data_IF_865931190746
#
_entry.id   IF_865931190746
#
_cell.length_a   1.000
_cell.length_b   1.000
_cell.length_c   1.000
_cell.angle_alpha   90.00
_cell.angle_beta   90.00
_cell.angle_gamma   90.00
#
_symmetry.space_group_name_H-M   'P 1'
#
loop_
_entity.id
_entity.type
_entity.pdbx_description
1 polymer ?
#
# COMPACT_ATOMS: atom_id res chain seq x y z
N UNK A 1 11.13 -21.46 -8.32
CA UNK A 1 10.25 -22.54 -7.12
C UNK A 1 9.31 -22.90 -7.86
N UNK A 2 8.53 -23.88 -8.21
CA UNK A 2 7.24 -24.62 -8.72
C UNK A 2 6.50 -24.70 -7.71
N UNK A 3 4.88 -24.52 -8.21
CA UNK A 3 4.10 -24.62 -7.23
C UNK A 3 3.50 -26.14 -6.81
N UNK A 4 4.42 -27.39 -6.96
CA UNK A 4 4.02 -28.47 -6.61
C UNK A 4 5.11 -28.40 -5.06
N UNK A 5 6.23 -27.29 -5.18
CA UNK A 5 6.81 -27.39 -3.21
C UNK A 5 6.24 -27.23 -2.31
N UNK A 6 5.22 -25.86 -2.71
CA UNK A 6 4.18 -25.51 -2.19
C UNK A 6 3.05 -25.88 -1.62
N UNK A 7 2.49 -27.10 -2.03
CA UNK A 7 1.58 -27.93 -1.41
C UNK A 7 2.12 -29.26 -0.94
N UNK A 8 3.37 -29.27 -1.09
CA UNK A 8 4.22 -30.57 -0.26
C UNK A 8 4.36 -29.89 0.97
N UNK A 9 4.50 -28.36 1.24
CA UNK A 9 4.84 -27.80 2.54
C UNK A 9 3.80 -27.49 3.22
N UNK A 10 2.89 -27.39 2.37
CA UNK A 10 1.54 -27.39 3.26
C UNK A 10 1.11 -28.68 3.80
N UNK A 11 0.65 -29.92 3.03
CA UNK A 11 0.76 -30.94 3.38
C UNK A 11 1.12 -31.07 4.58
N UNK A 12 2.86 -31.66 5.18
CA UNK A 12 3.52 -32.08 5.56
C UNK A 12 3.21 -30.96 6.51
N UNK A 13 3.36 -29.50 6.95
CA UNK A 13 2.72 -29.03 7.91
C UNK A 13 1.38 -29.12 8.73
N UNK A 14 0.60 -29.90 8.18
CA UNK A 14 -0.65 -30.31 8.39
C UNK A 14 -0.68 -31.84 8.83
N UNK A 15 0.12 -32.38 8.34
CA UNK A 15 0.47 -33.84 9.10
C UNK A 15 1.51 -33.66 10.25
N UNK A 16 2.71 -32.88 10.05
CA UNK A 16 3.68 -33.33 11.43
C UNK A 16 2.94 -32.33 12.49
N UNK A 17 2.08 -31.50 12.43
CA UNK A 17 0.95 -30.96 13.13
C UNK A 17 2.00 -29.91 14.81
N UNK A 18 3.50 -29.60 14.43
CA UNK A 18 4.39 -28.77 14.91
C UNK A 18 4.02 -27.48 15.01
N UNK A 19 4.10 -26.89 15.72
CA UNK A 19 4.36 -25.66 16.44
C UNK A 19 4.66 -24.47 15.60
N UNK A 20 6.04 -25.09 15.57
CA UNK A 20 7.45 -24.86 14.87
C UNK A 20 7.47 -24.97 13.48
N UNK A 21 6.96 -25.71 12.80
CA UNK A 21 6.56 -26.45 11.59
C UNK A 21 5.81 -25.63 10.96
N UNK A 22 4.59 -25.46 11.50
CA UNK A 22 3.43 -24.55 11.05
C UNK A 22 4.14 -22.83 11.19
N UNK A 23 5.60 -22.66 11.98
CA UNK A 23 5.60 -21.10 11.80
C UNK A 23 6.57 -21.12 10.44
N UNK A 24 7.62 -22.36 10.36
CA UNK A 24 7.90 -22.22 9.28
C UNK A 24 7.22 -22.36 8.12
N UNK A 25 6.31 -22.74 8.30
CA UNK A 25 5.56 -22.87 6.64
C UNK A 25 4.90 -21.72 6.12
N UNK A 26 4.15 -21.56 7.55
CA UNK A 26 3.70 -19.75 7.09
C UNK A 26 4.60 -18.48 7.01
N UNK A 27 6.48 -18.64 7.35
CA UNK A 27 7.34 -17.43 7.24
C UNK A 27 7.47 -17.95 5.10
N UNK A 28 7.32 -19.36 5.37
CA UNK A 28 7.92 -19.31 3.87
C UNK A 28 6.70 -19.23 2.64
N UNK A 29 5.68 -19.44 3.12
CA UNK A 29 4.48 -19.31 2.41
C UNK A 29 4.23 -17.30 2.14
N UNK A 30 4.70 -16.58 3.46
CA UNK A 30 5.08 -15.30 3.00
C UNK A 30 5.99 -14.62 1.96
N UNK A 31 6.80 -15.59 2.07
CA UNK A 31 7.80 -14.93 0.94
C UNK A 31 7.80 -15.54 -0.66
N UNK A 32 6.46 -15.65 -0.82
CA UNK A 32 6.06 -16.14 -2.43
C UNK A 32 4.74 -14.83 -2.31
N UNK A 33 4.01 -15.07 -3.91
CA UNK A 33 3.51 -14.26 -4.50
C UNK A 33 2.05 -14.47 -4.09
N UNK A 34 1.83 -14.47 -2.57
CA UNK A 34 0.58 -14.68 -2.23
C UNK A 34 -0.98 -13.97 -2.07
N UNK A 35 -0.39 -12.83 -2.81
CA UNK A 35 -1.00 -12.20 -3.02
C UNK A 35 -2.35 -11.90 -4.18
N UNK A 36 -1.59 -12.68 -5.04
CA UNK A 36 -2.58 -13.30 -6.27
C UNK A 36 -2.98 -14.75 -6.34
N UNK A 37 -3.17 -15.34 -4.81
CA UNK A 37 -3.09 -16.91 -4.81
C UNK A 37 -4.02 -16.76 -3.31
N UNK A 38 -4.67 -16.34 -3.57
CA UNK A 38 -6.21 -16.35 -2.08
C UNK A 38 -6.06 -17.46 -1.33
N UNK A 39 -5.70 -18.66 -1.87
CA UNK A 39 -5.16 -20.08 -0.82
C UNK A 39 -4.33 -19.75 -0.12
N UNK A 40 -3.26 -19.47 -0.74
CA UNK A 40 -2.17 -19.04 -0.01
C UNK A 40 -1.81 -18.74 0.75
N UNK A 41 -2.24 -17.20 1.18
CA UNK A 41 -3.16 -16.91 2.20
C UNK A 41 -3.82 -17.33 3.71
N UNK A 42 -4.71 -18.24 3.18
CA UNK A 42 -5.37 -18.61 4.07
C UNK A 42 -4.33 -19.67 4.67
N UNK A 43 -3.39 -19.99 4.31
CA UNK A 43 -2.87 -21.14 4.64
C UNK A 43 -1.71 -20.30 5.55
N UNK A 44 -1.54 -18.88 5.41
CA UNK A 44 -0.42 -18.60 6.30
C UNK A 44 -0.98 -17.87 7.77
N UNK A 45 -2.68 -17.61 7.54
CA UNK A 45 -3.27 -17.28 8.55
C UNK A 45 -3.84 -18.56 9.52
N UNK A 46 -4.08 -19.66 8.94
CA UNK A 46 -4.24 -21.03 9.50
C UNK A 46 -3.07 -21.72 10.39
N UNK A 47 -1.55 -21.36 9.80
CA UNK A 47 -0.48 -21.72 9.94
C UNK A 47 -0.26 -20.96 11.51
N UNK A 48 -0.35 -19.63 11.49
CA UNK A 48 0.13 -18.96 12.42
C UNK A 48 -1.01 -19.01 13.52
N UNK A 49 -2.16 -19.10 13.13
CA UNK A 49 -3.17 -19.29 14.02
C UNK A 49 -3.13 -20.99 14.88
N UNK A 50 -2.49 -22.13 14.36
CA UNK A 50 -2.58 -22.97 14.73
C UNK A 50 -1.40 -23.04 15.52
N UNK A 51 -0.47 -22.35 15.65
CA UNK A 51 1.08 -22.38 15.85
C UNK A 51 0.52 -21.10 17.52
N UNK A 52 -0.18 -20.50 17.42
CA UNK A 52 -0.32 -19.36 18.26
C UNK A 52 0.78 -18.54 18.19
N UNK A 53 1.12 -18.13 17.04
CA UNK A 53 2.10 -17.58 16.81
C UNK A 53 1.65 -16.21 16.58
N UNK A 54 0.81 -15.31 17.34
CA UNK A 54 -0.18 -13.73 17.15
C UNK A 54 0.75 -13.01 16.77
N UNK A 55 2.26 -12.78 17.15
CA UNK A 55 2.89 -11.92 16.59
C UNK A 55 3.35 -12.13 15.29
N UNK A 56 3.60 -12.94 14.39
CA UNK A 56 3.43 -13.10 13.10
C UNK A 56 2.37 -13.17 12.55
N UNK A 57 1.18 -13.73 12.98
CA UNK A 57 -0.14 -12.99 12.61
C UNK A 57 -0.74 -11.49 12.22
N UNK A 58 -0.04 -11.06 13.08
CA UNK A 58 -0.11 -9.71 13.18
C UNK A 58 0.26 -8.78 12.81
N UNK A 59 1.87 -9.23 12.13
CA UNK A 59 2.63 -8.66 11.41
C UNK A 59 2.08 -9.13 9.59
N UNK A 60 1.11 -10.19 9.34
CA UNK A 60 0.71 -10.66 8.06
C UNK A 60 -0.32 -9.84 8.05
N UNK A 61 -1.24 -9.59 8.99
CA UNK A 61 -2.46 -8.57 8.51
C UNK A 61 -1.92 -7.08 8.64
N UNK A 62 -1.08 -6.76 9.07
CA UNK A 62 -0.68 -5.48 8.67
C UNK A 62 0.11 -4.95 7.39
N UNK A 63 0.65 -6.15 7.14
CA UNK A 63 1.43 -6.41 5.52
C UNK A 63 -0.15 -6.55 4.58
N UNK A 64 -1.23 -7.16 4.57
CA UNK A 64 -2.23 -7.05 4.32
C UNK A 64 -3.01 -5.84 4.01
N UNK A 65 -3.19 -5.13 5.19
CA UNK A 65 -3.45 -3.85 5.27
C UNK A 65 -2.64 -2.36 4.38
N UNK A 66 -1.36 -2.45 4.44
CA UNK A 66 -0.77 -1.86 3.48
C UNK A 66 -1.04 -1.60 1.91
N UNK A 67 -1.23 -3.17 1.90
CA UNK A 67 -1.48 -3.96 0.40
C UNK A 67 -2.90 -3.01 -0.10
N UNK A 68 -4.07 -3.50 1.14
CA UNK A 68 -5.46 -2.75 0.46
C UNK A 68 -5.57 -1.56 1.22
N UNK A 69 -4.68 -0.73 1.26
CA UNK A 69 -4.59 0.65 1.22
C UNK A 69 -3.75 1.33 0.22
N UNK A 70 -2.55 0.99 -0.24
CA UNK A 70 -1.77 1.82 -1.05
C UNK A 70 -2.06 1.12 -2.88
N UNK A 71 -2.21 -0.16 -2.83
CA UNK A 71 -2.14 -0.78 -4.24
C UNK A 71 -3.60 -0.99 -4.34
N UNK A 72 -4.50 -1.25 -3.63
CA UNK A 72 -6.41 -1.55 -3.66
C UNK A 72 -7.02 -0.56 -3.85
N UNK A 73 -6.19 0.53 -2.92
CA UNK A 73 -7.09 1.90 -2.46
C UNK A 73 -8.48 1.66 -1.96
N UNK A 74 -8.59 0.35 -1.16
CA UNK A 74 -10.01 -0.68 -0.49
C UNK A 74 -9.60 0.20 0.68
N UNK A 75 -9.79 0.90 1.50
CA UNK A 75 -9.33 1.81 2.92
C UNK A 75 -10.30 0.66 4.21
N UNK A 76 -11.31 0.31 3.29
CA UNK A 76 -12.77 -0.58 4.47
C UNK A 76 -11.55 -1.62 4.54
N UNK A 77 -11.21 -1.96 3.88
CA UNK A 77 -10.51 -4.00 3.53
C UNK A 77 -9.20 -3.71 4.25
N UNK A 78 -8.27 -2.71 4.32
CA UNK A 78 -7.50 -1.89 5.08
C UNK A 78 -7.61 -2.15 6.71
N UNK A 79 -8.56 -1.44 6.51
CA UNK A 79 -9.08 -0.92 8.04
C UNK A 79 -9.49 -2.69 8.70
N UNK A 80 -10.38 -3.34 8.29
CA UNK A 80 -10.59 -4.67 8.80
C UNK A 80 -9.34 -5.48 9.08
N UNK A 81 -8.26 -5.73 8.21
CA UNK A 81 -6.92 -5.95 8.43
C UNK A 81 -5.97 -5.59 9.58
N UNK A 82 -6.19 -4.01 9.72
CA UNK A 82 -5.44 -3.77 10.90
C UNK A 82 -6.02 -3.81 11.75
N UNK A 83 -7.63 -4.15 12.37
CA UNK A 83 -8.29 -4.30 13.53
C UNK A 83 -8.14 -5.88 13.69
N UNK A 84 -7.81 -6.43 12.71
CA UNK A 84 -6.99 -8.15 13.22
C UNK A 84 -6.29 -8.03 13.29
N UNK A 85 -5.07 -7.38 13.03
CA UNK A 85 -3.58 -7.13 13.46
C UNK A 85 -3.78 -6.55 14.86
N UNK A 86 -4.49 -5.71 15.32
CA UNK A 86 -4.15 -5.19 16.61
C UNK A 86 -5.05 -6.30 17.89
N UNK A 87 -5.95 -6.61 17.39
CA UNK A 87 -6.58 -7.94 18.13
C UNK A 87 -5.55 -8.75 17.99
N UNK A 88 -5.01 -9.63 17.11
CA UNK A 88 -3.80 -10.88 17.63
C UNK A 88 -3.31 -10.25 18.24
N UNK A 89 -2.39 -8.90 18.40
CA UNK A 89 -1.24 -8.77 19.50
C UNK A 89 -2.34 -8.42 20.82
N UNK A 90 -3.57 -7.73 20.93
CA UNK A 90 -4.27 -7.81 22.63
C UNK A 90 -4.49 -9.19 23.13
N UNK A 91 -4.77 -10.14 22.11
CA UNK A 91 -4.74 -11.73 22.49
C UNK A 91 -3.67 -11.94 23.14
N UNK A 92 -1.99 -11.15 22.90
CA UNK A 92 -0.87 -12.02 23.01
C UNK A 92 -0.46 -11.70 24.51
N UNK A 93 -0.23 -13.01 25.21
CA UNK A 93 0.07 -13.03 26.67
C UNK A 93 1.51 -12.75 26.90
N UNK A 94 2.54 -12.74 26.03
CA UNK A 94 3.72 -11.65 26.10
C UNK A 94 3.61 -10.64 26.64
N UNK A 95 4.21 -9.78 27.29
CA UNK A 95 4.06 -8.25 27.35
C UNK A 95 5.39 -8.10 27.18
N UNK A 96 5.78 -6.94 26.56
CA UNK A 96 6.89 -6.10 26.15
C UNK A 96 6.50 -5.09 25.07
N UNK A 97 7.77 -3.58 25.96
CA UNK A 97 7.77 -2.57 24.88
C UNK A 97 7.50 -2.81 23.41
N UNK A 98 8.00 -3.67 22.91
CA UNK A 98 7.96 -3.74 21.69
C UNK A 98 6.48 -3.65 21.46
N UNK A 99 5.69 -4.89 21.91
CA UNK A 99 4.21 -5.50 21.44
C UNK A 99 3.42 -4.01 21.84
N UNK A 100 3.84 -3.10 22.63
CA UNK A 100 3.10 -2.07 23.48
C UNK A 100 2.93 -1.09 22.16
N UNK A 101 4.41 -0.70 21.80
CA UNK A 101 4.46 0.33 20.87
C UNK A 101 3.77 0.09 19.67
N UNK A 102 3.81 -1.54 19.16
CA UNK A 102 3.22 -1.90 18.06
C UNK A 102 1.58 -1.54 17.98
N UNK A 103 1.14 -2.18 19.13
CA UNK A 103 -0.38 -1.65 19.15
C UNK A 103 -0.75 -0.12 19.56
N UNK A 104 0.19 -0.12 19.76
CA UNK A 104 0.02 1.92 19.63
C UNK A 104 -0.16 2.14 17.88
N UNK A 105 0.87 1.60 17.30
CA UNK A 105 0.98 2.11 16.05
C UNK A 105 -0.23 2.10 15.58
N UNK A 106 -0.17 0.06 15.38
CA UNK A 106 -1.64 -0.16 14.79
C UNK A 106 -3.06 0.69 14.95
N UNK A 107 -3.19 1.13 16.38
CA UNK A 107 -3.90 1.83 17.03
C UNK A 107 -4.18 3.12 16.31
N UNK A 108 -2.87 3.83 16.13
CA UNK A 108 -3.41 4.97 15.19
C UNK A 108 -3.59 5.35 13.88
N UNK A 109 -3.17 3.65 12.86
CA UNK A 109 -3.29 3.95 11.56
C UNK A 109 -4.94 3.30 11.45
N UNK A 110 -5.31 2.81 12.83
CA UNK A 110 -7.07 2.32 12.72
C UNK A 110 -7.88 3.76 12.81
N UNK A 111 -7.31 4.29 13.53
CA UNK A 111 -8.04 5.98 14.09
C UNK A 111 -7.80 6.88 12.59
N UNK A 112 -6.41 7.17 11.78
CA UNK A 112 -6.49 7.67 10.74
C UNK A 112 -7.26 7.10 9.48
N UNK A 113 -6.90 5.79 9.36
CA UNK A 113 -8.34 5.30 8.24
C UNK A 113 -9.46 5.52 8.63
N UNK A 114 -10.34 5.47 9.71
CA UNK A 114 -11.46 5.77 10.07
C UNK A 114 -11.91 6.93 9.94
N UNK A 115 -10.80 8.04 10.11
CA UNK A 115 -10.57 9.28 10.21
C UNK A 115 -10.79 10.08 8.34
N UNK A 116 -10.24 9.02 7.30
CA UNK A 116 -10.34 9.05 6.05
C UNK A 116 -11.70 8.53 5.21
N UNK A 117 -12.22 7.26 5.76
CA UNK A 117 -13.50 6.71 5.27
C UNK A 117 -14.64 7.67 5.26
N UNK A 118 -14.64 8.05 6.49
CA UNK A 118 -15.66 8.88 6.95
C UNK A 118 -15.56 10.84 6.15
N UNK A 119 -14.06 11.00 5.87
CA UNK A 119 -14.00 12.20 5.13
C UNK A 119 -14.35 11.97 3.74
N UNK A 120 -13.85 10.96 2.90
CA UNK A 120 -14.25 10.29 1.65
C UNK A 120 -15.97 10.25 1.63
N UNK A 121 -16.67 9.86 2.53
CA UNK A 121 -17.67 9.31 2.30
C UNK A 121 -18.57 10.76 2.08
N UNK A 122 -17.65 11.59 2.68
CA UNK A 122 -18.50 13.50 2.51
C UNK A 122 -18.01 14.02 1.53
N UNK A 123 -17.44 13.60 0.54
CA UNK A 123 -17.30 13.86 -0.58
C UNK A 123 -18.73 14.17 -1.46
N UNK A 124 -19.13 12.86 -1.75
CA UNK A 124 -20.60 13.88 -2.68
C UNK A 124 -22.07 14.21 -2.00
N UNK A 125 -21.33 14.21 -0.18
CA UNK A 125 -22.57 14.84 0.23
C UNK A 125 -22.83 16.37 1.05
N UNK A 126 -21.20 16.26 1.18
CA UNK A 126 -21.13 17.53 2.03
C UNK A 126 -19.75 18.06 1.60
N UNK A 127 -19.60 18.17 0.14
CA UNK A 127 -18.09 18.44 0.10
C UNK A 127 -17.11 19.83 0.68
N UNK A 128 -17.86 20.49 1.34
CA UNK A 128 -16.76 21.42 1.92
C UNK A 128 -16.26 21.07 3.62
N UNK A 129 -17.32 19.93 4.13
CA UNK A 129 -16.87 19.61 5.04
C UNK A 129 -15.97 18.53 4.90
N UNK A 130 -15.90 17.59 3.61
CA UNK A 130 -15.20 16.44 3.10
C UNK A 130 -13.86 16.60 2.72
N UNK A 131 -13.71 18.51 2.37
CA UNK A 131 -12.55 19.23 2.26
C UNK A 131 -11.60 19.55 3.43
N UNK A 132 -12.18 20.26 4.31
CA UNK A 132 -11.84 20.52 5.87
C UNK A 132 -11.40 19.43 6.68
N UNK A 133 -12.03 18.11 6.52
CA UNK A 133 -11.62 17.04 7.63
C UNK A 133 -10.13 16.15 6.48
N UNK A 134 -10.43 16.34 4.80
CA UNK A 134 -9.15 15.68 4.11
C UNK A 134 -7.97 16.44 4.53
N UNK A 135 -8.06 18.08 4.88
CA UNK A 135 -6.79 18.94 5.03
C UNK A 135 -6.69 18.70 6.49
N UNK A 136 -7.25 18.84 7.25
CA UNK A 136 -7.10 17.90 8.41
C UNK A 136 -6.00 16.63 8.43
N UNK A 137 -6.46 16.04 7.81
CA UNK A 137 -5.64 14.46 7.53
C UNK A 137 -4.22 14.37 7.08
N UNK A 138 -4.03 16.15 6.18
CA UNK A 138 -2.20 16.35 5.68
C UNK A 138 -1.60 16.74 7.10
N UNK A 139 -2.12 17.55 8.31
CA UNK A 139 -1.58 18.12 9.30
C UNK A 139 -1.24 16.84 10.45
N UNK A 140 -2.19 15.66 10.13
CA UNK A 140 -2.12 14.45 10.50
C UNK A 140 -0.74 13.76 10.79
N UNK A 141 -0.25 13.72 11.75
CA UNK A 141 1.39 13.03 11.58
C UNK A 141 1.23 11.68 11.32
N UNK A 142 -0.09 10.75 12.02
CA UNK A 142 -0.77 9.42 11.41
C UNK A 142 -0.55 9.06 10.18
N UNK A 143 -0.47 10.68 9.26
CA UNK A 143 -0.09 9.68 7.51
C UNK A 143 0.76 9.53 7.19
N UNK A 144 2.12 9.87 7.43
CA UNK A 144 2.90 8.81 6.50
C UNK A 144 3.53 8.12 7.36
N UNK A 145 2.90 7.44 8.54
CA UNK A 145 3.00 6.10 9.42
C UNK A 145 2.13 5.10 8.68
N UNK A 146 0.80 6.05 8.18
CA UNK A 146 -0.24 4.87 7.92
C UNK A 146 -0.17 4.49 5.77
N UNK A 147 -0.36 5.48 5.53
CA UNK A 147 -0.08 5.31 3.73
C UNK A 147 0.71 6.36 3.48
N UNK A 148 1.46 6.03 1.68
CA UNK A 148 2.12 7.29 1.08
C UNK A 148 0.97 8.43 1.27
N UNK A 149 1.53 10.04 1.67
CA UNK A 149 0.66 10.77 1.56
C UNK A 149 0.01 11.59 -0.25
N UNK A 150 0.78 11.01 -1.17
CA UNK A 150 0.20 11.50 -2.32
C UNK A 150 -1.47 10.72 -2.49
N UNK A 151 -1.67 9.45 -1.72
CA UNK A 151 -3.04 9.13 -1.71
C UNK A 151 -4.29 10.35 -1.60
N UNK A 152 -4.04 11.03 0.01
CA UNK A 152 -5.16 11.56 0.18
C UNK A 152 -4.99 13.01 -0.55
N UNK A 153 -3.80 13.56 -1.47
CA UNK A 153 -3.92 14.35 -2.43
C UNK A 153 -4.86 14.36 -3.20
N UNK A 154 -4.31 12.96 -3.82
CA UNK A 154 -4.81 12.43 -5.38
C UNK A 154 -6.51 12.43 -4.37
N UNK A 155 -7.21 12.42 -4.08
CA UNK A 155 -8.60 12.23 -3.50
C UNK A 155 -8.79 13.45 -3.73
N UNK A 156 -7.93 14.73 -3.18
CA UNK A 156 -8.56 16.10 -2.74
C UNK A 156 -8.77 16.75 -4.44
N UNK A 157 -6.92 16.45 -5.23
CA UNK A 157 -6.99 16.76 -6.71
C UNK A 157 -8.22 16.30 -7.11
N UNK A 158 -8.64 14.86 -7.48
CA UNK A 158 -9.93 14.60 -8.38
C UNK A 158 -11.38 15.17 -7.73
N UNK A 159 -11.30 15.59 -6.57
CA UNK A 159 -12.55 16.48 -5.98
C UNK A 159 -12.67 17.71 -6.72
N UNK A 160 -11.45 18.59 -6.39
CA UNK A 160 -11.39 19.98 -7.18
C UNK A 160 -11.35 19.35 -8.33
N UNK A 161 -11.21 18.57 -9.23
CA UNK A 161 -11.26 18.42 -10.87
C UNK A 161 -12.94 17.94 -10.76
N UNK A 162 -14.15 17.04 -10.09
CA UNK A 162 -14.70 17.25 -10.07
C UNK A 162 -15.77 18.13 -10.42
N UNK A 163 -15.55 19.39 -9.22
CA UNK A 163 -15.70 21.18 -9.03
C UNK A 163 -15.28 21.82 -9.57
N UNK A 164 -14.57 21.39 -10.76
CA UNK A 164 -14.31 22.66 -12.07
C UNK A 164 -13.17 23.51 -11.41
N UNK A 165 -12.66 23.13 -9.92
CA UNK A 165 -11.29 23.91 -9.19
C UNK A 165 -10.53 23.24 -9.83
N UNK A 166 -10.05 24.14 -10.98
CA UNK A 166 -8.69 23.45 -11.57
C UNK A 166 -7.43 24.12 -10.88
N UNK A 167 -7.70 25.21 -10.79
CA UNK A 167 -6.73 26.39 -9.57
C UNK A 167 -6.10 25.73 -8.66
N UNK A 168 -7.35 24.62 -7.47
CA UNK A 168 -6.78 24.43 -6.41
C UNK A 168 -6.37 23.07 -6.18
N UNK A 169 -6.78 22.27 -7.51
CA UNK A 169 -6.34 20.83 -7.94
C UNK A 169 -4.77 21.20 -8.45
N UNK A 170 -4.36 22.54 -9.51
CA UNK A 170 -3.18 22.23 -9.70
C UNK A 170 -2.29 22.67 -8.42
N UNK A 171 -2.70 24.27 -7.17
CA UNK A 171 -2.02 24.17 -6.48
C UNK A 171 -2.02 23.20 -5.22
N UNK A 172 -2.47 22.19 -5.18
CA UNK A 172 -2.14 21.00 -4.21
C UNK A 172 -1.23 20.03 -5.06
N UNK A 173 -0.81 19.57 -6.06
CA UNK A 173 -0.38 19.21 -7.15
C UNK A 173 1.17 19.82 -6.61
N UNK A 174 0.95 20.91 -6.77
CA UNK A 174 2.15 21.65 -6.85
C UNK A 174 2.78 21.34 -5.24
N UNK A 175 2.11 21.55 -4.15
CA UNK A 175 2.58 21.43 -2.77
C UNK A 175 2.48 19.68 -2.34
N UNK A 176 2.21 18.51 -2.65
CA UNK A 176 2.80 17.40 -3.21
C UNK A 176 4.10 17.87 -3.59
N UNK A 177 4.37 17.60 -4.84
CA UNK A 177 5.86 17.74 -5.80
C UNK A 177 6.59 18.84 -4.85
N UNK A 178 6.21 19.63 -4.14
CA UNK A 178 7.25 20.18 -3.57
C UNK A 178 7.68 19.84 -2.17
N UNK A 179 6.64 19.36 -1.50
CA UNK A 179 6.73 18.41 0.00
C UNK A 179 7.66 16.50 -0.95
N UNK A 180 7.26 16.34 -1.75
CA UNK A 180 7.84 14.93 -2.30
C UNK A 180 8.68 15.11 -3.71
N UNK A 181 9.50 15.74 -4.02
CA UNK A 181 10.59 15.79 -5.02
C UNK A 181 10.46 14.69 -5.82
N UNK A 182 10.55 13.58 -5.59
CA UNK A 182 10.80 12.72 -6.34
C UNK A 182 9.56 11.48 -6.77
N UNK A 183 8.61 12.29 -6.45
CA UNK A 183 7.16 11.75 -6.10
C UNK A 183 7.00 11.62 -8.27
N UNK A 184 6.55 10.37 -8.61
CA UNK A 184 5.56 10.41 -9.89
C UNK A 184 4.44 10.92 -9.83
N UNK A 185 3.99 11.48 -10.32
CA UNK A 185 2.77 12.29 -10.73
C UNK A 185 1.37 11.25 -11.17
N UNK A 186 1.84 10.98 -12.33
CA UNK A 186 1.30 9.79 -12.99
C UNK A 186 1.04 8.80 -12.15
N UNK A 187 1.95 7.82 -11.57
CA UNK A 187 1.48 6.93 -10.28
C UNK A 187 0.53 6.94 -9.40
N UNK A 188 0.25 8.29 -9.36
CA UNK A 188 -1.09 7.99 -8.10
C UNK A 188 -2.12 8.81 -8.64
N UNK A 189 -1.99 9.91 -9.42
CA UNK A 189 -3.22 10.61 -10.14
C UNK A 189 -3.15 10.14 -11.68
N UNK A 190 -4.74 9.97 -12.44
CA UNK A 190 -4.70 9.23 -13.54
C UNK A 190 -4.44 10.36 -14.58
N UNK A 191 -4.22 9.77 -15.67
CA UNK A 191 -3.69 10.66 -16.76
C UNK A 191 -4.70 11.54 -17.45
N UNK A 192 -5.96 11.15 -16.99
CA UNK A 192 -7.07 11.71 -17.22
C UNK A 192 -7.25 13.05 -16.67
N UNK A 193 -7.03 13.07 -15.20
CA UNK A 193 -7.57 13.77 -14.29
C UNK A 193 -5.93 15.36 -14.24
N UNK A 194 -4.95 14.70 -14.69
CA UNK A 194 -3.73 15.39 -15.18
C UNK A 194 -3.96 16.42 -16.49
N UNK A 195 -4.09 14.82 -17.35
CA UNK A 195 -4.81 16.33 -18.77
C UNK A 195 -5.54 17.27 -18.53
N UNK A 196 -6.80 16.91 -17.46
CA UNK A 196 -8.14 18.15 -17.35
C UNK A 196 -7.63 19.68 -16.47
N UNK A 197 -6.35 19.35 -15.46
CA UNK A 197 -6.07 20.51 -15.12
C UNK A 197 -5.17 20.70 -16.11
N UNK A 198 -4.08 20.23 -16.85
CA UNK A 198 -3.28 20.93 -18.16
C UNK A 198 -3.89 21.73 -18.79
N UNK A 199 -5.49 21.52 -19.29
CA UNK A 199 -5.91 21.78 -20.79
C UNK A 199 -6.74 23.09 -20.02
N UNK A 200 -7.26 22.86 -18.85
CA UNK A 200 -7.98 24.20 -18.01
C UNK A 200 -7.13 25.17 -17.49
N UNK A 201 -5.56 25.00 -17.65
CA UNK A 201 -5.06 26.25 -16.93
C UNK A 201 -3.82 26.36 -17.96
N UNK A 202 -3.92 25.90 -19.19
CA UNK A 202 -2.82 25.86 -20.26
C UNK A 202 -1.24 25.95 -20.46
N UNK A 203 -0.93 24.72 -19.36
CA UNK A 203 -0.18 24.31 -19.34
C UNK A 203 0.71 23.26 -20.21
N UNK A 204 1.85 23.23 -20.14
CA UNK A 204 2.83 23.06 -21.18
C UNK A 204 2.35 21.70 -21.61
N UNK A 205 2.50 20.90 -22.09
CA UNK A 205 2.64 19.22 -22.33
C UNK A 205 4.10 19.03 -21.73
N UNK A 206 3.57 17.57 -21.27
CA UNK A 206 5.16 16.52 -20.60
C UNK A 206 5.54 17.43 -19.18
N UNK A 207 4.55 18.29 -18.58
CA UNK A 207 4.57 18.49 -16.88
C UNK A 207 4.44 17.89 -16.22
N UNK A 208 3.87 16.66 -16.15
CA UNK A 208 3.21 15.75 -15.35
C UNK A 208 4.50 14.54 -15.21
N UNK A 209 5.69 14.56 -16.16
CA UNK A 209 6.51 13.57 -17.02
C UNK A 209 6.37 12.76 -18.22
N UNK A 210 7.43 12.07 -18.48
CA UNK A 210 7.28 11.01 -19.49
C UNK A 210 8.88 10.37 -18.82
N UNK A 211 8.78 9.39 -18.04
CA UNK A 211 9.67 8.56 -17.91
C UNK A 211 9.61 6.57 -17.56
N UNK A 212 9.32 6.06 -18.82
CA UNK A 212 10.03 4.77 -18.62
C UNK A 212 10.17 4.17 -20.10
N UNK A 213 11.00 4.04 -20.97
CA UNK A 213 11.54 3.99 -22.00
C UNK A 213 13.43 4.77 -21.92
N UNK A 214 14.09 3.75 -21.37
CA UNK A 214 14.94 3.55 -21.56
C UNK A 214 15.61 1.80 -20.87
N UNK A 215 15.69 1.26 -21.36
CA UNK A 215 15.63 -0.45 -22.07
C UNK A 215 17.15 -0.34 -21.84
N UNK A 216 17.70 -1.36 -20.72
CA UNK A 216 19.22 -1.60 -20.56
C UNK A 216 19.28 -2.52 -21.61
N UNK A 217 19.88 -1.89 -23.12
CA UNK A 217 19.88 -2.64 -23.95
C UNK A 217 21.77 -1.93 -24.55
N UNK A 218 23.07 -2.56 -23.60
CA UNK A 218 24.16 -2.52 -24.14
C UNK A 218 24.63 -4.20 -23.68
N UNK A 219 24.32 -5.12 -24.74
CA UNK A 219 24.62 -6.47 -24.90
C UNK A 219 25.19 -6.01 -26.12
N UNK A 220 26.68 -7.03 -26.28
CA UNK A 220 27.24 -7.65 -27.73
C UNK A 220 27.96 -6.76 -28.29
N UNK A 221 29.20 -5.91 -28.04
CA UNK A 221 30.27 -5.95 -29.23
C UNK A 221 30.30 -7.34 -29.89
N UNK A 222 30.30 -8.02 -30.56
CA UNK A 222 30.60 -8.88 -30.89
C UNK A 222 31.94 -8.38 -32.49
N UNK A 223 32.76 -8.00 -32.33
CA UNK A 223 33.82 -7.44 -33.42
C UNK A 223 34.48 -8.88 -33.79
N UNK A 224 34.38 -9.42 -34.60
CA UNK A 224 35.21 -10.89 -35.33
C UNK A 224 35.10 -10.03 -36.59
N UNK A 225 36.42 -10.41 -37.42
CA UNK A 225 36.90 -9.93 -38.65
C UNK A 225 38.15 -9.15 -38.99
N UNK A 226 39.17 -9.47 -38.89
CA UNK A 226 39.88 -10.54 -39.85
C UNK A 226 41.71 -10.71 -40.00
N UNK A 227 41.84 -11.80 -40.30
CA UNK A 227 42.89 -12.19 -40.99
C UNK A 227 44.05 -11.04 -41.73
N UNK A 228 45.24 -10.88 -40.70
CA UNK A 228 46.57 -10.47 -41.79
C UNK A 228 47.77 -10.83 -41.19
N UNK A 229 49.00 -11.44 -41.70
CA UNK A 229 49.78 -11.68 -41.44
C UNK A 229 51.01 -12.50 -39.91
#
# INVERSE_FOLDING_TARGET
MKSGDTEKIIFFANVAKQKEVYIMAGNYLQSLEWRNQSKVAEHIINFYTKAQALDLLASFYDSCSQIEIEECQDYEGGLKALIEAHNCLSECKTISGEQDEKKLQLQNKITFIKKLILAKSLLETNSQQAEQKLQALFEDPGLECTMHPAHVFTLLVQHHVSTQDYQMAYKLLMQLQSKYPSLSMQRYVSQRVLDAISHALNLPPGRWGKQDEEVHDEADSEEIVDENL
#
